data_IF_236954209161
#
_entry.id   IF_236954209161
#
_cell.length_a   1.000
_cell.length_b   1.000
_cell.length_c   1.000
_cell.angle_alpha   90.00
_cell.angle_beta   90.00
_cell.angle_gamma   90.00
#
_symmetry.space_group_name_H-M   'P 1'
#
loop_
_entity.id
_entity.type
_entity.pdbx_description
1 polymer ?
#
# COMPACT_ATOMS: atom_id res chain seq x y z
N UNK A 1 54.49 -28.99 -8.19
CA UNK A 1 53.53 -27.63 -8.84
C UNK A 1 52.33 -27.90 -8.08
N UNK A 2 51.72 -27.00 -7.11
CA UNK A 2 50.09 -27.59 -6.72
C UNK A 2 49.30 -26.23 -7.74
N UNK A 3 48.35 -26.22 -8.65
CA UNK A 3 47.49 -25.37 -9.34
C UNK A 3 46.46 -24.91 -8.17
N UNK A 4 46.08 -24.06 -7.66
CA UNK A 4 45.12 -23.39 -7.12
C UNK A 4 43.65 -23.18 -7.94
N UNK A 5 42.91 -23.56 -8.09
CA UNK A 5 41.85 -23.35 -8.99
C UNK A 5 41.67 -22.23 -8.51
N UNK A 6 40.56 -21.41 -9.44
CA UNK A 6 40.40 -19.77 -9.40
C UNK A 6 39.02 -19.65 -8.57
N UNK A 7 38.73 -19.02 -7.13
CA UNK A 7 37.80 -18.63 -6.15
C UNK A 7 36.84 -18.33 -7.20
N UNK A 8 35.28 -19.30 -7.32
CA UNK A 8 34.17 -18.64 -7.81
C UNK A 8 34.22 -17.32 -7.69
N UNK A 9 33.94 -16.14 -8.61
CA UNK A 9 33.59 -14.78 -7.67
C UNK A 9 32.00 -15.17 -7.54
N UNK A 10 31.40 -14.92 -6.42
CA UNK A 10 29.84 -14.73 -5.93
C UNK A 10 29.58 -14.09 -6.57
N UNK A 11 28.14 -14.63 -7.23
CA UNK A 11 27.44 -13.55 -8.15
C UNK A 11 26.43 -12.42 -7.19
N UNK A 12 27.28 -11.60 -6.45
CA UNK A 12 26.38 -10.59 -5.44
C UNK A 12 25.54 -10.16 -6.83
N UNK A 13 24.13 -10.89 -7.40
CA UNK A 13 22.62 -10.26 -7.21
C UNK A 13 22.75 -9.01 -7.06
N UNK A 14 22.82 -8.15 -8.07
CA UNK A 14 22.55 -6.25 -8.30
C UNK A 14 21.66 -6.09 -7.80
N UNK A 15 21.59 -5.84 -6.08
CA UNK A 15 20.33 -5.45 -4.87
C UNK A 15 19.78 -4.36 -5.05
N UNK A 16 18.95 -4.07 -5.98
CA UNK A 16 18.17 -3.15 -7.00
C UNK A 16 17.57 -1.95 -5.57
N UNK A 17 18.27 -1.40 -5.23
CA UNK A 17 18.03 0.06 -3.89
C UNK A 17 16.25 0.02 -4.75
N UNK A 18 15.34 0.20 -3.65
CA UNK A 18 14.00 1.19 -4.02
C UNK A 18 14.19 2.17 -2.97
N UNK A 19 13.41 3.38 -3.28
CA UNK A 19 12.66 4.31 -2.71
C UNK A 19 11.38 3.93 -1.87
N UNK A 20 10.93 4.34 -0.45
CA UNK A 20 9.52 3.94 -0.48
C UNK A 20 9.54 4.98 0.97
N UNK A 21 8.16 4.57 0.95
CA UNK A 21 7.71 5.90 2.41
C UNK A 21 7.19 4.73 3.58
N UNK A 22 8.38 4.86 4.47
CA UNK A 22 8.03 3.51 5.52
C UNK A 22 6.93 4.94 6.80
N UNK A 23 6.10 4.29 6.54
CA UNK A 23 5.01 4.44 7.67
C UNK A 23 5.45 4.11 9.23
N UNK A 24 6.71 3.95 9.49
CA UNK A 24 7.24 3.55 10.72
C UNK A 24 7.71 4.39 11.43
N UNK A 25 8.03 6.18 10.54
CA UNK A 25 8.35 6.68 10.58
C UNK A 25 7.59 8.22 11.27
N UNK A 26 6.20 8.06 10.90
CA UNK A 26 5.11 8.72 11.26
C UNK A 26 5.20 8.16 12.73
N UNK A 27 4.78 6.22 12.72
CA UNK A 27 4.58 5.66 13.91
C UNK A 27 5.58 6.11 15.25
N UNK A 28 6.57 6.18 14.79
CA UNK A 28 7.48 6.27 15.76
C UNK A 28 7.67 7.84 16.53
N UNK A 29 7.03 8.75 15.49
CA UNK A 29 6.59 10.19 15.81
C UNK A 29 6.21 10.04 16.93
N UNK A 30 4.56 9.93 15.93
CA UNK A 30 3.21 9.71 17.18
C UNK A 30 2.73 8.48 17.89
N UNK A 31 3.28 8.16 18.41
CA UNK A 31 3.03 6.77 18.64
C UNK A 31 1.83 6.42 19.29
N UNK A 32 1.27 7.69 20.71
CA UNK A 32 0.01 7.92 20.79
C UNK A 32 -0.95 8.04 20.07
N UNK A 33 -1.18 8.55 18.64
CA UNK A 33 -2.41 8.90 17.52
C UNK A 33 -2.07 7.68 16.84
N UNK A 34 -0.95 6.94 15.86
CA UNK A 34 -0.77 6.48 15.00
C UNK A 34 0.09 5.21 15.31
N UNK A 35 -0.74 4.29 14.43
CA UNK A 35 -0.10 2.80 14.13
C UNK A 35 -0.37 1.67 13.42
N UNK A 36 0.09 0.95 12.84
CA UNK A 36 -0.14 -0.50 11.98
C UNK A 36 -1.78 -1.05 11.78
N UNK A 37 -2.42 -0.52 13.67
CA UNK A 37 -3.90 -0.85 13.22
C UNK A 37 -4.98 -0.01 12.92
N UNK A 38 -4.53 1.71 13.02
CA UNK A 38 -5.28 2.85 12.43
C UNK A 38 -4.42 3.59 11.24
N UNK A 39 -3.41 2.97 10.09
CA UNK A 39 -3.41 3.92 9.17
C UNK A 39 -3.46 3.28 8.23
N UNK A 40 -4.17 3.78 7.04
CA UNK A 40 -4.04 3.42 5.42
C UNK A 40 -3.43 4.46 4.71
N UNK A 41 -2.57 3.81 3.86
CA UNK A 41 -2.07 4.65 2.41
C UNK A 41 -2.52 4.33 1.19
N UNK A 42 -2.86 5.61 0.48
CA UNK A 42 -2.92 5.30 -0.64
C UNK A 42 -2.17 5.75 -1.63
N UNK A 43 -1.74 5.37 -2.51
CA UNK A 43 -0.67 5.39 -3.46
C UNK A 43 -0.93 4.66 -4.66
N UNK A 44 -0.34 5.23 -5.87
CA UNK A 44 -1.09 4.49 -7.27
C UNK A 44 0.05 3.58 -7.69
N UNK A 45 1.75 3.34 -6.53
CA UNK A 45 2.62 2.57 -6.96
C UNK A 45 3.09 1.58 -5.65
N UNK A 46 2.36 0.74 -5.61
CA UNK A 46 3.11 -0.45 -4.56
C UNK A 46 4.56 -0.13 -3.98
N UNK A 47 5.48 0.10 -4.79
CA UNK A 47 6.12 0.16 -3.83
C UNK A 47 6.88 1.40 -3.02
N UNK A 48 5.89 1.81 -2.78
CA UNK A 48 5.98 3.21 -1.87
C UNK A 48 5.38 2.78 -0.34
N UNK A 49 4.22 1.16 -0.48
CA UNK A 49 4.39 1.07 1.15
C UNK A 49 5.01 -0.05 0.76
N UNK A 50 5.90 -1.35 0.31
CA UNK A 50 6.14 -2.18 0.34
C UNK A 50 7.13 -2.67 1.54
N UNK A 51 7.60 -2.09 2.47
CA UNK A 51 7.79 -1.88 3.90
C UNK A 51 6.70 -1.94 4.81
N UNK A 52 5.00 -1.36 4.60
CA UNK A 52 4.19 -1.62 5.28
C UNK A 52 2.87 -2.41 4.19
N UNK A 53 3.10 -3.35 3.64
CA UNK A 53 2.23 -3.92 2.46
C UNK A 53 0.45 -3.88 3.03
N UNK A 54 0.67 -4.14 4.66
CA UNK A 54 -1.10 -4.63 4.57
C UNK A 54 -1.70 -3.25 4.85
N UNK A 55 -1.06 -1.95 5.38
CA UNK A 55 -1.35 -0.92 5.44
C UNK A 55 -1.77 0.03 3.84
N UNK A 56 -0.91 -0.46 2.49
CA UNK A 56 -1.12 0.00 2.05
C UNK A 56 -2.48 -0.36 1.12
N UNK A 57 -3.09 0.58 0.63
CA UNK A 57 -4.40 0.29 -0.28
C UNK A 57 -3.67 0.95 -2.51
N UNK A 58 -3.58 -0.11 -3.32
CA UNK A 58 -3.30 0.49 -4.28
C UNK A 58 -4.23 1.63 -5.08
N UNK A 59 -4.08 2.33 -5.32
CA UNK A 59 -5.62 3.72 -5.83
C UNK A 59 -5.13 3.08 -7.55
N UNK A 60 -6.09 3.51 -8.44
CA UNK A 60 -5.81 3.83 -9.61
C UNK A 60 -5.47 4.91 -10.05
N UNK A 61 -4.20 4.74 -10.69
CA UNK A 61 -3.94 6.49 -11.29
C UNK A 61 -4.49 6.99 -12.01
N UNK A 62 -4.41 8.71 -11.77
CA UNK A 62 -5.35 9.25 -12.71
C UNK A 62 -4.39 9.92 -13.76
N UNK A 63 -4.53 9.12 -14.84
CA UNK A 63 -3.97 9.53 -16.46
C UNK A 63 -4.91 10.43 -16.54
N UNK A 64 -4.35 10.64 -18.15
CA UNK A 64 -5.14 12.00 -19.29
C UNK A 64 -6.45 12.87 -18.16
N UNK A 65 -6.08 13.36 -17.63
CA UNK A 65 -6.97 14.42 -16.66
C UNK A 65 -8.13 14.90 -17.83
N UNK A 66 -7.50 15.43 -19.14
CA UNK A 66 -8.72 16.22 -19.81
C UNK A 66 -10.26 15.39 -20.21
N UNK A 67 -9.47 13.97 -20.54
CA UNK A 67 -10.61 12.79 -21.10
C UNK A 67 -11.13 12.78 -19.72
N UNK A 68 -10.74 12.38 -18.32
CA UNK A 68 -11.38 11.81 -17.19
C UNK A 68 -11.82 12.27 -16.43
N UNK A 69 -11.72 13.82 -16.51
CA UNK A 69 -11.93 14.43 -15.15
C UNK A 69 -13.33 14.93 -14.52
N UNK A 70 -14.36 14.48 -15.86
CA UNK A 70 -15.81 14.40 -15.26
C UNK A 70 -16.36 13.30 -15.32
N UNK A 71 -15.65 11.70 -14.96
CA UNK A 71 -16.14 10.63 -15.44
C UNK A 71 -15.12 9.49 -14.32
N UNK A 72 -13.90 10.12 -13.64
CA UNK A 72 -13.26 9.70 -12.48
C UNK A 72 -14.27 9.82 -11.29
N UNK A 73 -13.89 8.96 -10.73
CA UNK A 73 -14.61 8.51 -9.14
C UNK A 73 -14.03 7.62 -8.45
N UNK A 74 -12.77 7.28 -8.72
CA UNK A 74 -12.06 7.24 -7.41
C UNK A 74 -11.88 7.50 -6.24
N UNK A 75 -12.01 8.75 -6.31
CA UNK A 75 -12.04 9.13 -4.85
C UNK A 75 -13.08 9.68 -4.00
N UNK A 76 -13.98 9.30 -4.82
CA UNK A 76 -15.73 9.34 -4.34
C UNK A 76 -15.67 7.73 -4.07
N UNK A 77 -15.19 6.50 -4.50
CA UNK A 77 -15.64 5.06 -4.02
C UNK A 77 -14.33 4.98 -2.81
N UNK A 78 -13.16 5.51 -2.70
CA UNK A 78 -12.60 5.95 -1.08
C UNK A 78 -12.80 6.64 -0.11
N UNK A 79 -13.70 7.61 -0.39
CA UNK A 79 -14.60 8.45 0.53
C UNK A 79 -15.84 7.12 0.99
N UNK A 80 -16.36 6.24 0.26
CA UNK A 80 -17.34 5.70 0.69
C UNK A 80 -16.19 4.41 1.79
N UNK A 81 -15.21 4.03 1.20
CA UNK A 81 -14.20 3.08 1.57
C UNK A 81 -13.83 3.62 3.09
N UNK A 82 -13.59 4.97 3.35
CA UNK A 82 -12.90 5.54 4.20
C UNK A 82 -14.31 5.42 5.50
N UNK A 83 -15.51 5.65 5.20
CA UNK A 83 -16.44 5.77 5.70
C UNK A 83 -16.84 3.97 6.71
N UNK A 84 -16.87 3.59 5.45
CA UNK A 84 -16.72 2.34 6.26
C UNK A 84 -15.83 1.03 7.13
N UNK A 85 -14.77 1.87 6.63
CA UNK A 85 -13.50 1.66 8.19
C UNK A 85 -13.63 2.32 9.05
N UNK A 86 -13.88 3.70 9.21
CA UNK A 86 -13.53 4.44 9.80
C UNK A 86 -13.89 4.36 11.59
N UNK A 87 -15.03 3.52 12.03
CA UNK A 87 -15.59 2.95 13.10
C UNK A 87 -14.77 1.70 13.56
N UNK A 88 -13.69 1.02 12.93
CA UNK A 88 -12.87 0.41 13.04
C UNK A 88 -11.54 0.22 14.15
N UNK A 89 -11.78 -0.15 15.40
CA UNK A 89 -10.30 0.25 16.13
C UNK A 89 -9.07 -0.45 15.41
N UNK A 90 -9.36 -1.48 15.00
CA UNK A 90 -8.24 -2.14 14.13
C UNK A 90 -8.54 -2.45 12.16
N UNK A 91 -7.69 -1.84 11.40
CA UNK A 91 -7.61 -2.55 10.41
C UNK A 91 -6.87 -3.37 9.39
N UNK A 92 -5.97 -4.51 10.59
CA UNK A 92 -5.62 -5.40 10.25
C UNK A 92 -5.74 -6.80 9.44
N UNK A 93 -7.39 -6.83 9.69
CA UNK A 93 -8.11 -7.78 9.38
C UNK A 93 -8.57 -7.55 8.03
N UNK A 94 -8.53 -5.96 7.22
CA UNK A 94 -9.15 -5.80 6.00
C UNK A 94 -8.26 -6.49 5.09
N UNK A 95 -8.68 -6.67 3.57
CA UNK A 95 -7.82 -6.52 2.71
C UNK A 95 -7.45 -5.75 1.82
N UNK A 96 -6.46 -4.83 1.42
CA UNK A 96 -6.33 -3.75 0.86
C UNK A 96 -5.63 -4.44 -0.89
N UNK A 97 -5.47 -5.67 -1.12
CA UNK A 97 -4.59 -6.44 -2.23
C UNK A 97 -4.83 -5.81 -3.46
N UNK A 98 -6.78 -6.12 -3.87
CA UNK A 98 -7.48 -5.64 -5.23
C UNK A 98 -8.18 -4.88 -4.97
N UNK A 99 -8.61 -3.89 -6.08
CA UNK A 99 -9.82 -3.35 -5.80
C UNK A 99 -10.94 -4.07 -5.57
N UNK A 100 -11.24 -5.45 -6.07
CA UNK A 100 -12.20 -6.06 -5.70
C UNK A 100 -12.61 -6.05 -4.21
N UNK A 101 -11.86 -6.25 -4.12
CA UNK A 101 -11.64 -7.02 -2.50
C UNK A 101 -11.98 -5.52 -1.37
N UNK A 102 -11.79 -4.53 -1.60
CA UNK A 102 -11.64 -3.26 -0.78
C UNK A 102 -13.12 -2.47 -1.02
N UNK A 103 -13.66 -2.50 -2.37
CA UNK A 103 -14.75 -2.51 -2.82
C UNK A 103 -16.02 -3.30 -2.77
N UNK A 104 -15.39 -4.56 -2.81
CA UNK A 104 -16.80 -6.02 -2.22
C UNK A 104 -16.99 -5.47 -0.51
N UNK A 105 -15.64 -5.12 0.28
CA UNK A 105 -16.22 -4.31 1.53
C UNK A 105 -17.17 -3.65 1.70
N UNK A 106 -17.09 -2.66 0.98
CA UNK A 106 -18.16 -1.17 0.92
C UNK A 106 -19.45 -1.75 0.59
N UNK A 107 -19.40 -2.70 -0.34
CA UNK A 107 -20.64 -3.38 -0.90
C UNK A 107 -21.15 -4.07 0.59
N UNK A 108 -20.72 -4.57 0.56
CA UNK A 108 -21.06 -5.89 2.32
C UNK A 108 -21.93 -4.47 2.86
N UNK A 109 -20.72 -3.74 3.70
CA UNK A 109 -20.85 -2.81 4.52
C UNK A 109 -22.32 -1.71 4.13
N UNK A 110 -22.97 -1.41 3.35
CA UNK A 110 -23.87 -0.48 2.69
C UNK A 110 -24.74 -1.46 2.74
N UNK A 111 -25.12 -2.67 2.73
CA UNK A 111 -26.17 -4.04 3.05
C UNK A 111 -26.70 -4.03 4.46
N UNK A 112 -25.93 -3.82 5.44
CA UNK A 112 -26.13 -3.45 6.93
C UNK A 112 -26.62 -2.60 7.39
#
# INVERSE_FOLDING_TARGET
MITVAPHAEENISSKTVFDTKGLAVIWGKFPEYYSAKNTIHFDDLRRNFIMNPQNGLMIRPFRKCLKYRATDRELLRLIDYLQAIAHLEDLSALNHDSRQDWEGYVETWKRG
#
